data_IF_503018633264
#
_entry.id   IF_503018633264
#
_cell.length_a   1.000
_cell.length_b   1.000
_cell.length_c   1.000
_cell.angle_alpha   90.00
_cell.angle_beta   90.00
_cell.angle_gamma   90.00
#
_symmetry.space_group_name_H-M   'P 1'
#
loop_
_entity.id
_entity.type
_entity.pdbx_description
1 polymer ?
#
# COMPACT_ATOMS: atom_id res chain seq x y z
N UNK A 1 -7.42 11.43 -18.75
CA UNK A 1 -5.89 11.52 -17.58
C UNK A 1 -6.20 10.72 -16.57
N UNK A 2 -5.15 10.31 -15.89
CA UNK A 2 -5.18 9.44 -14.98
C UNK A 2 -5.48 10.21 -13.47
N UNK A 3 -6.03 10.12 -12.54
CA UNK A 3 -6.02 10.34 -10.72
C UNK A 3 -4.97 9.59 -10.32
N UNK A 4 -4.61 8.25 -10.89
CA UNK A 4 -3.42 7.92 -10.00
C UNK A 4 -2.10 8.23 -9.96
N UNK A 5 -2.11 9.91 -10.04
CA UNK A 5 -0.71 9.87 -10.19
C UNK A 5 -0.49 10.41 -8.64
N UNK A 6 0.05 9.80 -7.80
CA UNK A 6 0.40 9.80 -6.39
C UNK A 6 1.21 8.71 -5.75
N UNK A 7 2.17 8.90 -4.99
CA UNK A 7 2.46 7.57 -3.82
C UNK A 7 1.81 8.09 -2.72
N UNK A 8 1.54 6.68 -2.18
CA UNK A 8 1.31 6.35 -0.71
C UNK A 8 2.59 5.86 0.43
N UNK A 9 2.83 6.83 0.84
CA UNK A 9 4.05 6.60 2.05
C UNK A 9 3.27 6.25 3.13
N UNK A 10 3.37 4.79 3.86
CA UNK A 10 2.92 4.37 4.76
C UNK A 10 4.06 2.95 5.43
N UNK A 11 3.68 3.39 6.76
CA UNK A 11 4.66 2.11 7.64
C UNK A 11 3.40 0.98 7.61
N UNK A 12 4.08 -0.63 7.52
CA UNK A 12 3.55 -1.56 7.46
C UNK A 12 4.01 -2.58 8.50
N UNK A 13 3.15 -3.55 9.13
CA UNK A 13 3.61 -4.34 9.91
C UNK A 13 3.01 -5.56 8.85
N UNK A 14 4.34 -6.75 8.82
CA UNK A 14 3.92 -7.93 8.09
C UNK A 14 3.98 -9.27 9.36
N UNK A 15 2.62 -9.97 9.03
CA UNK A 15 2.14 -11.31 10.42
C UNK A 15 3.41 -12.58 10.09
N UNK A 16 4.18 -12.46 11.38
CA UNK A 16 4.97 -14.02 10.83
C UNK A 16 3.71 -14.98 11.38
N UNK A 17 2.75 -15.03 11.42
CA UNK A 17 1.38 -16.27 11.13
C UNK A 17 0.98 -16.32 10.27
N UNK A 18 0.92 -15.67 9.27
CA UNK A 18 0.34 -15.48 8.15
C UNK A 18 1.31 -15.50 6.93
N UNK A 19 2.45 -15.18 7.41
CA UNK A 19 3.45 -15.69 5.76
C UNK A 19 4.68 -16.18 6.04
N UNK A 20 4.59 -17.39 5.18
CA UNK A 20 5.64 -18.14 5.51
C UNK A 20 7.68 -17.27 4.49
N UNK A 21 7.39 -16.45 3.74
CA UNK A 21 8.68 -15.64 3.35
C UNK A 21 8.17 -14.22 2.86
N UNK A 22 9.14 -13.55 3.68
CA UNK A 22 9.38 -11.82 3.69
C UNK A 22 8.97 -11.67 2.08
N UNK A 23 7.91 -10.60 2.19
CA UNK A 23 8.13 -9.66 0.83
C UNK A 23 8.76 -8.88 0.67
N UNK A 24 9.18 -8.89 -0.86
CA UNK A 24 10.66 -8.05 -1.06
C UNK A 24 9.55 -6.54 -1.56
N UNK A 25 9.41 -5.42 -0.90
CA UNK A 25 8.87 -4.15 -1.19
C UNK A 25 9.93 -3.39 -2.28
N UNK A 26 11.20 -3.89 -2.82
CA UNK A 26 11.93 -3.20 -3.98
C UNK A 26 12.13 -3.70 -5.13
N UNK A 27 11.43 -4.64 -5.38
CA UNK A 27 11.98 -5.20 -6.94
C UNK A 27 10.19 -5.09 -7.49
N UNK A 28 8.99 -4.15 -7.16
CA UNK A 28 7.98 -3.81 -8.08
C UNK A 28 7.27 -4.58 -8.34
N UNK A 29 7.13 -6.06 -7.98
CA UNK A 29 6.36 -7.28 -7.96
C UNK A 29 5.60 -7.82 -6.33
N UNK A 30 5.59 -6.78 -5.76
CA UNK A 30 4.54 -7.10 -4.86
C UNK A 30 3.21 -6.08 -4.73
N UNK A 31 2.40 -6.65 -4.77
CA UNK A 31 1.19 -5.94 -5.36
C UNK A 31 0.33 -6.61 -5.00
N UNK A 32 -0.41 -6.53 -3.52
CA UNK A 32 -1.27 -6.94 -2.68
C UNK A 32 -2.42 -6.33 -2.61
N UNK A 33 -3.60 -6.85 -2.18
CA UNK A 33 -4.63 -5.75 -2.09
C UNK A 33 -4.57 -5.33 -0.46
N UNK A 34 -5.46 -4.16 -0.97
CA UNK A 34 -5.50 -3.29 0.91
C UNK A 34 -6.69 -3.27 1.30
N UNK A 35 -7.64 -3.49 2.32
CA UNK A 35 -8.47 -2.74 2.62
C UNK A 35 -8.72 -1.79 3.71
N UNK A 36 -8.94 -0.56 3.38
CA UNK A 36 -9.26 0.07 4.53
C UNK A 36 -9.82 -0.07 5.66
N UNK A 37 -9.34 -0.08 7.18
CA UNK A 37 -10.73 0.03 7.89
C UNK A 37 -11.48 0.58 8.05
N UNK A 38 -12.69 -0.39 8.07
CA UNK A 38 -13.81 0.37 8.28
C UNK A 38 -14.91 0.37 6.63
N UNK A 39 -14.07 -0.42 6.18
CA UNK A 39 -15.03 -0.33 4.64
C UNK A 39 -14.25 -2.34 4.25
N UNK A 40 -14.91 -2.35 3.34
CA UNK A 40 -15.53 -4.18 2.75
C UNK A 40 -14.52 -4.30 1.43
N UNK A 41 -13.73 -2.88 0.74
CA UNK A 41 -13.96 -2.33 -0.93
C UNK A 41 -12.06 -2.72 -0.89
N UNK A 42 -11.98 -4.15 -1.61
CA UNK A 42 -10.27 -4.10 -1.83
C UNK A 42 -10.22 -3.41 -2.24
N UNK A 43 -8.79 -2.70 -2.60
CA UNK A 43 -7.81 -1.91 -3.40
C UNK A 43 -6.39 -2.12 -3.62
N UNK A 44 -6.21 -2.45 -5.18
CA UNK A 44 -4.62 -3.26 -5.82
C UNK A 44 -3.76 -1.79 -5.64
N UNK A 45 -2.73 -2.10 -4.74
CA UNK A 45 -1.38 -1.06 -4.88
C UNK A 45 -0.23 -2.09 -5.29
N UNK A 46 0.46 -1.29 -5.24
CA UNK A 46 1.80 -2.03 -6.04
C UNK A 46 2.95 -1.17 -5.27
N UNK A 47 3.65 -1.97 -4.13
CA UNK A 47 5.27 -1.46 -3.34
C UNK A 47 6.26 -1.52 -4.70
N UNK A 48 6.88 -0.07 -3.91
CA UNK A 48 7.68 0.40 -4.83
C UNK A 48 8.95 0.19 -4.17
N UNK A 49 8.91 0.46 -3.32
CA UNK A 49 10.20 0.29 -2.09
C UNK A 49 9.91 0.12 -0.82
N UNK A 50 10.59 0.09 -0.10
CA UNK A 50 10.36 -0.09 1.42
C UNK A 50 12.02 -0.33 2.03
N UNK A 51 11.71 -0.30 3.89
CA UNK A 51 12.79 -0.96 4.30
C UNK A 51 12.58 -2.18 4.08
N UNK A 52 13.88 -3.25 4.94
CA UNK A 52 13.43 -4.59 4.96
C UNK A 52 12.73 -4.84 5.54
N UNK A 53 11.94 -5.77 5.11
CA UNK A 53 10.49 -6.57 6.24
C UNK A 53 10.96 -7.00 7.36
N UNK A 54 10.82 -6.81 8.44
CA UNK A 54 11.16 -7.95 9.47
C UNK A 54 9.79 -8.08 9.97
N UNK A 55 9.30 -9.38 10.14
CA UNK A 55 8.03 -9.63 10.44
C UNK A 55 7.69 -9.40 12.13
N UNK A 56 6.13 -8.86 11.90
CA UNK A 56 5.41 -8.18 12.99
C UNK A 56 6.31 -6.85 13.92
N UNK A 57 7.09 -6.26 12.75
CA UNK A 57 7.78 -4.87 13.05
C UNK A 57 7.30 -4.06 12.09
N UNK A 58 7.06 -2.62 12.15
CA UNK A 58 6.42 -1.76 11.70
C UNK A 58 7.74 -1.69 10.64
N UNK A 59 7.44 -1.48 9.30
CA UNK A 59 9.00 -0.68 8.56
C UNK A 59 8.27 0.05 7.60
N UNK A 60 8.95 1.32 7.00
CA UNK A 60 8.51 2.06 6.11
C UNK A 60 8.69 1.61 4.62
N UNK A 61 7.12 2.17 3.85
CA UNK A 61 6.85 1.36 2.43
C UNK A 61 6.30 2.39 2.16
N UNK A 62 6.64 2.72 0.40
CA UNK A 62 5.84 3.31 -0.64
C UNK A 62 5.00 2.83 -1.16
N UNK A 63 3.86 2.50 -2.13
CA UNK A 63 3.51 2.06 -2.92
C UNK A 63 2.43 3.16 -3.94
N UNK A 64 1.88 2.40 -4.97
CA UNK A 64 1.42 3.37 -6.06
C UNK A 64 0.05 2.52 -6.10
N UNK A 65 -0.81 3.72 -6.56
CA UNK A 65 -2.05 2.83 -6.90
C UNK A 65 -2.39 2.08 -8.09
N UNK A 66 -2.76 1.05 -8.87
CA UNK A 66 -2.55 0.42 -9.73
C UNK A 66 -3.49 -0.14 -11.04
N UNK A 67 -4.83 0.57 -10.44
CA UNK A 67 -6.02 0.31 -11.04
C UNK A 67 -6.85 1.51 -10.79
N UNK A 68 -6.90 2.17 -12.49
CA UNK A 68 -7.90 3.82 -12.45
C UNK A 68 -9.48 2.64 -11.90
N UNK A 69 -10.02 1.84 -11.83
CA UNK A 69 -11.22 1.52 -12.07
C UNK A 69 -11.68 1.90 -10.59
N UNK A 70 -10.87 1.57 -9.41
CA UNK A 70 -11.08 1.75 -7.66
C UNK A 70 -10.95 2.74 -7.46
N UNK A 71 -11.17 3.30 -6.22
CA UNK A 71 -11.84 4.46 -5.81
C UNK A 71 -10.57 4.40 -4.80
N UNK A 72 -9.36 5.39 -4.66
CA UNK A 72 -8.67 5.10 -3.71
C UNK A 72 -9.06 6.66 -2.57
N UNK A 73 -10.39 6.95 -2.80
CA UNK A 73 -10.45 8.78 -2.03
C UNK A 73 -10.49 8.07 -0.44
N UNK A 74 -10.75 6.62 -0.07
CA UNK A 74 -10.10 6.38 1.53
C UNK A 74 -9.34 6.47 2.15
N UNK A 75 -7.86 6.48 1.00
CA UNK A 75 -6.70 6.39 1.69
C UNK A 75 -6.17 7.51 1.88
N UNK A 76 -5.90 8.40 2.95
CA UNK A 76 -6.38 9.66 3.98
C UNK A 76 -4.60 9.73 4.21
N UNK A 77 -3.91 10.24 4.85
CA UNK A 77 -3.23 10.21 6.08
C UNK A 77 -3.81 9.86 6.94
N UNK A 78 -3.19 8.98 7.77
CA UNK A 78 -4.10 8.62 9.14
C UNK A 78 -4.66 7.65 8.97
N UNK A 79 -5.20 7.04 7.77
CA UNK A 79 -6.21 5.98 7.32
C UNK A 79 -5.38 4.84 7.53
N UNK A 80 -5.89 3.66 8.50
CA UNK A 80 -5.21 2.37 8.66
C UNK A 80 -6.14 1.33 7.96
N UNK A 81 -4.59 0.53 7.29
CA UNK A 81 -5.64 -0.38 6.63
C UNK A 81 -4.79 -1.99 6.52
N UNK A 82 -6.13 -2.66 6.38
CA UNK A 82 -5.22 -4.13 5.88
C UNK A 82 -4.88 -4.53 4.82
N UNK A 83 -3.38 -5.16 4.67
CA UNK A 83 -2.45 -6.34 3.66
C UNK A 83 -3.43 -7.48 3.35
N UNK A 84 -3.76 -7.53 2.18
CA UNK A 84 -4.59 -9.13 1.93
C UNK A 84 -3.66 -9.51 0.81
N UNK A 85 -3.31 -11.17 1.06
CA UNK A 85 -3.05 -12.07 -0.14
C UNK A 85 -4.14 -12.95 -0.26
N UNK A 86 -4.86 -12.71 -1.39
CA UNK A 86 -6.43 -13.44 -1.33
C UNK A 86 -7.19 -13.04 -0.62
N UNK A 87 -7.68 -14.33 0.28
CA UNK A 87 -8.66 -13.83 1.38
C UNK A 87 -7.81 -13.59 2.27
N UNK A 88 -6.41 -13.58 2.76
CA UNK A 88 -5.46 -13.75 3.99
C UNK A 88 -5.56 -12.36 4.36
N UNK A 89 -5.50 -11.53 5.43
CA UNK A 89 -4.67 -10.91 5.77
C UNK A 89 -3.76 -11.06 6.07
N UNK A 90 -2.14 -10.54 5.83
CA UNK A 90 -1.47 -10.96 5.94
C UNK A 90 -0.34 -9.92 6.80
N UNK A 91 -1.13 -8.48 6.78
CA UNK A 91 -0.48 -7.49 7.78
C UNK A 91 -1.14 -6.32 7.49
N UNK A 92 -1.08 -5.08 8.28
CA UNK A 92 -1.27 -3.66 8.35
C UNK A 92 -0.40 -2.78 8.39
N UNK A 93 -1.28 -1.41 7.90
CA UNK A 93 -0.39 -0.86 7.56
C UNK A 93 -1.04 0.75 8.17
N UNK A 94 -0.97 1.90 8.19
CA UNK A 94 -0.90 3.16 8.30
C UNK A 94 -0.20 3.69 7.32
N UNK A 95 -1.42 5.04 6.59
CA UNK A 95 -0.87 6.18 5.75
C UNK A 95 0.00 7.02 6.41
N UNK A 96 0.91 7.53 6.31
CA UNK A 96 1.55 8.60 6.74
C UNK A 96 1.85 10.26 5.73
N UNK A 97 2.06 9.83 4.69
CA UNK A 97 1.58 10.55 3.59
C UNK A 97 0.79 9.93 2.58
N UNK A 98 0.69 10.93 1.70
CA UNK A 98 0.29 10.77 0.13
C UNK A 98 1.02 12.03 -0.56
N UNK A 99 1.69 11.89 -1.60
CA UNK A 99 2.63 12.38 -2.47
C UNK A 99 1.72 12.82 -3.36
N UNK A 100 1.27 14.08 -3.98
CA UNK A 100 0.58 14.03 -5.11
C UNK A 100 2.02 14.60 -5.99
N UNK A 101 1.48 13.63 -7.26
CA UNK A 101 2.41 13.83 -8.21
C UNK A 101 2.35 15.03 -9.57
N UNK A 102 2.56 15.87 -9.24
CA UNK A 102 2.21 17.16 -10.26
C UNK A 102 2.17 16.67 -11.38
N UNK A 103 1.03 16.82 -12.39
CA UNK A 103 1.24 16.55 -13.77
C UNK A 103 2.08 17.42 -14.53
N UNK A 104 3.01 17.17 -15.74
CA UNK A 104 3.64 17.45 -15.81
C UNK A 104 3.16 18.70 -16.82
N UNK A 105 3.82 19.50 -16.52
CA UNK A 105 3.18 21.04 -16.90
C UNK A 105 4.04 21.65 -18.36
N UNK A 106 3.59 22.01 -19.32
CA UNK A 106 3.54 22.61 -20.53
C UNK A 106 3.95 23.69 -20.36
N UNK A 107 4.80 24.26 -20.57
CA UNK A 107 4.90 25.24 -20.78
C UNK A 107 5.47 25.83 -22.46
#
# INVERSE_FOLDING_TARGET
MSDLDFTISCTVTFFSKKMTNLPNLNNGKYSPHIVVKGTKEPIEVNFIDGEDVIFDQPIRANALPVNEDLDYSALQVGTEFFIMEGSAIVGEGLVKEIFQHEPHKQK
#
